data_IF_881415443883
#
_entry.id   IF_881415443883
#
_cell.length_a   1.000
_cell.length_b   1.000
_cell.length_c   1.000
_cell.angle_alpha   90.00
_cell.angle_beta   90.00
_cell.angle_gamma   90.00
#
_symmetry.space_group_name_H-M   'P 1'
#
loop_
_entity.id
_entity.type
_entity.pdbx_description
1 polymer ?
#
# COMPACT_ATOMS: atom_id res chain seq x y z
N UNK A 1 21.18 -1.43 -3.54
CA UNK A 1 19.85 -0.83 -3.72
C UNK A 1 18.62 -1.08 -1.98
N UNK A 2 19.14 -2.11 -1.13
CA UNK A 2 18.08 -1.92 -0.08
C UNK A 2 18.06 -1.00 0.39
N UNK A 3 18.91 0.40 0.93
CA UNK A 3 18.83 1.89 1.49
C UNK A 3 17.90 2.55 0.39
N UNK A 4 18.21 2.11 -0.83
CA UNK A 4 16.87 3.26 -1.33
C UNK A 4 15.53 2.32 -1.70
N UNK A 5 15.41 1.10 -1.17
CA UNK A 5 14.27 0.22 -1.58
C UNK A 5 13.14 0.98 -0.27
N UNK A 6 13.86 1.42 1.44
CA UNK A 6 13.10 1.55 2.41
C UNK A 6 12.28 2.85 2.13
N UNK A 7 12.78 4.09 1.56
CA UNK A 7 11.94 5.26 1.68
C UNK A 7 11.18 5.01 0.02
N UNK A 8 11.56 4.41 -0.82
CA UNK A 8 10.73 3.88 -1.86
C UNK A 8 9.31 2.95 -1.28
N UNK A 9 9.84 1.98 0.12
CA UNK A 9 8.38 1.24 0.13
C UNK A 9 7.50 2.08 0.71
N UNK A 10 8.31 3.33 1.68
CA UNK A 10 6.90 3.83 2.74
C UNK A 10 6.41 5.25 1.52
N UNK A 11 6.87 5.26 0.92
CA UNK A 11 6.71 6.20 -0.29
C UNK A 11 5.35 5.45 -1.15
N UNK A 12 5.39 4.64 -1.46
CA UNK A 12 4.42 3.77 -2.03
C UNK A 12 3.24 3.95 -1.04
N UNK A 13 3.52 3.02 -0.04
CA UNK A 13 2.42 2.92 1.08
C UNK A 13 1.85 4.14 1.39
N UNK A 14 2.37 5.43 1.65
CA UNK A 14 2.00 6.48 1.47
C UNK A 14 0.56 6.51 -0.01
N UNK A 15 1.48 6.42 -1.03
CA UNK A 15 0.81 7.02 -1.77
C UNK A 15 -0.29 6.03 -1.83
N UNK A 16 -0.67 5.01 -1.50
CA UNK A 16 -1.44 3.80 -2.19
C UNK A 16 -2.55 4.39 -0.63
N UNK A 17 -2.26 4.83 0.61
CA UNK A 17 -2.99 4.92 1.98
C UNK A 17 -3.87 6.18 0.87
N UNK A 18 -3.08 7.14 0.33
CA UNK A 18 -3.89 8.72 0.26
C UNK A 18 -4.46 8.19 -1.65
N UNK A 19 -4.54 7.16 -2.19
CA UNK A 19 -5.80 6.89 -3.18
C UNK A 19 -6.79 5.91 -2.45
N UNK A 20 -6.81 5.07 -1.87
CA UNK A 20 -7.16 4.71 -1.34
C UNK A 20 -8.54 5.49 -0.14
N UNK A 21 -8.02 6.37 0.31
CA UNK A 21 -8.80 7.68 1.01
C UNK A 21 -9.59 8.68 0.38
N UNK A 22 -8.79 8.77 -0.91
CA UNK A 22 -9.70 9.26 -1.94
C UNK A 22 -10.94 8.74 -2.95
N UNK A 23 -10.10 7.11 -2.97
CA UNK A 23 -11.29 5.97 -3.24
C UNK A 23 -12.81 6.12 -2.60
N UNK A 24 -12.35 6.01 -1.54
CA UNK A 24 -13.90 5.77 -0.40
C UNK A 24 -14.55 6.95 -0.61
N UNK A 25 -13.24 8.09 -0.34
CA UNK A 25 -14.29 9.75 -0.84
C UNK A 25 -15.32 9.97 -2.13
N UNK A 26 -14.32 9.27 -3.20
CA UNK A 26 -15.42 9.52 -4.78
C UNK A 26 -16.55 8.72 -4.75
N UNK A 27 -16.44 6.76 -3.94
CA UNK A 27 -17.60 5.93 -4.04
C UNK A 27 -18.60 6.11 -3.16
N UNK A 28 -18.35 7.21 -2.10
CA UNK A 28 -19.27 7.54 -0.86
C UNK A 28 -19.32 6.61 -0.28
N UNK A 29 -18.41 5.74 0.03
CA UNK A 29 -18.17 4.23 0.64
C UNK A 29 -18.87 4.40 2.24
N UNK A 30 -19.56 3.93 2.97
CA UNK A 30 -19.91 3.97 4.42
C UNK A 30 -18.82 3.63 5.10
N UNK A 31 -18.67 4.43 5.92
CA UNK A 31 -17.27 4.17 7.16
C UNK A 31 -17.36 3.51 8.10
N UNK A 32 -18.22 2.53 8.20
CA UNK A 32 -18.72 1.05 8.61
C UNK A 32 -17.37 0.13 7.67
N UNK A 33 -17.63 0.27 6.19
CA UNK A 33 -16.75 -0.42 5.09
C UNK A 33 -15.56 -0.31 4.73
N UNK A 34 -15.29 1.35 4.88
CA UNK A 34 -13.49 1.60 4.66
C UNK A 34 -13.13 0.83 5.66
N UNK A 35 -12.80 0.91 6.93
CA UNK A 35 -11.62 0.29 7.30
C UNK A 35 -11.50 -1.45 6.78
N UNK A 36 -12.46 -2.20 6.24
CA UNK A 36 -12.17 -3.64 5.37
C UNK A 36 -11.40 -2.82 4.13
N UNK A 37 -11.86 -2.04 3.34
CA UNK A 37 -11.07 -1.43 2.37
C UNK A 37 -10.16 -1.28 2.53
N UNK A 38 -9.41 -0.52 3.59
CA UNK A 38 -8.23 0.32 3.97
C UNK A 38 -7.49 -1.14 4.40
N UNK A 39 -7.78 -2.16 4.90
CA UNK A 39 -7.17 -3.51 5.26
C UNK A 39 -6.79 -4.46 4.28
N UNK A 40 -7.46 -4.40 3.47
CA UNK A 40 -7.15 -5.20 1.89
C UNK A 40 -6.23 -4.63 1.52
N UNK A 41 -6.14 -3.29 1.27
CA UNK A 41 -5.36 -2.74 -0.06
C UNK A 41 -3.93 -2.89 0.91
N UNK A 42 -4.26 -2.31 2.47
CA UNK A 42 -2.28 -2.58 2.88
C UNK A 42 -1.90 -4.30 3.20
N UNK A 43 -2.71 -5.07 2.89
CA UNK A 43 -2.07 -6.41 2.80
C UNK A 43 -2.01 -6.89 1.59
N UNK A 44 -2.25 -6.17 1.04
CA UNK A 44 -1.99 -6.25 -0.51
C UNK A 44 -0.92 -5.47 -0.83
N UNK A 45 -0.71 -4.53 -0.56
CA UNK A 45 0.44 -3.89 -0.95
C UNK A 45 1.57 -4.36 -0.14
N UNK A 46 1.33 -4.71 0.81
CA UNK A 46 2.63 -5.37 1.90
C UNK A 46 3.38 -6.61 1.35
N UNK A 47 2.54 -7.59 0.74
CA UNK A 47 3.06 -8.81 0.17
C UNK A 47 3.20 -8.00 -0.75
N UNK A 48 3.22 -7.25 -1.96
CA UNK A 48 3.50 -6.31 -3.01
C UNK A 48 5.20 -6.07 -2.81
N UNK A 49 5.21 -5.47 -1.89
CA UNK A 49 6.46 -4.64 -1.64
C UNK A 49 7.34 -5.52 -1.06
N UNK A 50 7.17 -6.96 0.18
CA UNK A 50 7.57 -7.93 0.58
C UNK A 50 8.18 -9.13 -1.05
N UNK A 51 7.34 -9.02 -1.66
CA UNK A 51 7.73 -9.51 -2.85
C UNK A 51 8.90 -8.74 -3.80
N UNK A 52 8.34 -7.69 -3.90
CA UNK A 52 9.60 -6.71 -4.26
C UNK A 52 10.83 -6.62 -3.91
N UNK A 53 10.87 -6.96 -2.55
CA UNK A 53 12.16 -6.62 -1.56
C UNK A 53 13.40 -7.98 -1.64
N UNK A 54 12.33 -9.31 -1.70
CA UNK A 54 12.74 -10.54 -2.17
C UNK A 54 13.55 -10.73 -3.10
N UNK A 55 12.89 -9.93 -4.34
CA UNK A 55 13.25 -9.93 -6.13
C UNK A 55 15.22 -8.91 -5.83
N UNK A 56 15.22 -8.05 -5.16
CA UNK A 56 15.78 -6.74 -5.33
C UNK A 56 16.99 -7.10 -4.41
N UNK A 57 16.84 -8.32 -3.28
CA UNK A 57 17.46 -8.97 -2.34
C UNK A 57 18.60 -10.17 -3.12
N UNK A 58 17.53 -10.72 -3.83
CA UNK A 58 18.13 -11.92 -4.70
C UNK A 58 18.76 -11.94 -6.34
N UNK A 59 18.50 -10.60 -6.63
CA UNK A 59 19.38 -10.52 -8.10
C UNK A 59 20.20 -9.10 -7.99
#
# INVERSE_FOLDING_TARGET
MILFFIPFALFILFFINTMTNSLCLQRDIPEERQPKVFRTINVLVTILLISSYVEVSFT
#
